data_IF_256680591167
#
_entry.id   IF_256680591167
#
_cell.length_a   1.000
_cell.length_b   1.000
_cell.length_c   1.000
_cell.angle_alpha   90.00
_cell.angle_beta   90.00
_cell.angle_gamma   90.00
#
_symmetry.space_group_name_H-M   'P 1'
#
loop_
_entity.id
_entity.type
_entity.pdbx_description
1 polymer ?
#
# COMPACT_ATOMS: atom_id res chain seq x y z
N UNK A 1 26.25 -16.15 63.09
CA UNK A 1 27.51 -15.92 63.33
C UNK A 1 27.74 -15.08 62.06
N UNK A 2 27.67 -13.71 62.76
CA UNK A 2 29.09 -12.45 62.80
C UNK A 2 28.89 -11.81 61.44
N UNK A 3 28.11 -10.26 62.11
CA UNK A 3 28.32 -9.19 62.05
C UNK A 3 28.62 -8.56 61.03
N UNK A 4 28.11 -7.25 60.40
CA UNK A 4 27.64 -5.92 60.02
C UNK A 4 28.80 -4.93 59.52
N UNK A 5 29.05 -4.71 58.97
CA UNK A 5 29.07 -2.75 59.60
C UNK A 5 29.19 -1.79 58.08
N UNK A 6 27.94 -1.14 58.60
CA UNK A 6 27.51 0.33 58.19
C UNK A 6 28.45 1.24 57.84
N UNK A 7 28.70 2.26 57.25
CA UNK A 7 29.21 3.50 57.64
C UNK A 7 28.46 4.41 57.14
N UNK A 8 28.03 5.54 58.18
CA UNK A 8 27.28 6.75 57.48
C UNK A 8 28.27 7.92 57.11
N UNK A 9 27.32 8.84 56.53
CA UNK A 9 27.43 10.45 56.34
C UNK A 9 29.08 11.25 56.65
N UNK A 10 29.28 12.71 56.25
CA UNK A 10 27.95 13.34 56.02
C UNK A 10 28.23 14.90 55.10
N UNK A 11 26.82 15.23 54.77
CA UNK A 11 26.41 16.75 54.34
C UNK A 11 27.45 17.43 54.38
N UNK A 12 27.69 18.47 53.52
CA UNK A 12 28.12 20.04 54.14
C UNK A 12 27.48 20.71 52.75
N UNK A 13 26.61 21.68 52.89
CA UNK A 13 25.88 23.16 52.59
C UNK A 13 27.16 24.02 51.95
N UNK A 14 27.20 24.58 51.04
CA UNK A 14 27.29 25.93 51.21
C UNK A 14 26.86 26.67 49.87
N UNK A 15 25.93 27.80 50.17
CA UNK A 15 24.80 28.71 49.39
C UNK A 15 25.90 29.86 49.07
N UNK A 16 26.67 30.44 47.99
CA UNK A 16 26.69 31.58 47.85
C UNK A 16 25.97 32.32 46.92
N UNK A 17 25.32 33.50 47.43
CA UNK A 17 24.78 34.51 46.92
C UNK A 17 25.52 35.56 45.57
N UNK A 18 24.86 35.58 44.76
CA UNK A 18 25.80 36.67 44.20
C UNK A 18 24.56 37.79 43.67
N UNK A 19 24.96 39.08 44.29
CA UNK A 19 23.76 39.97 43.88
C UNK A 19 24.59 40.70 42.73
N UNK A 20 23.88 41.08 41.37
CA UNK A 20 23.98 42.42 40.80
C UNK A 20 23.68 43.51 40.80
N UNK A 21 24.44 44.68 40.88
CA UNK A 21 23.88 45.87 41.47
C UNK A 21 23.68 46.37 39.73
N UNK A 22 22.09 47.21 40.05
CA UNK A 22 21.77 48.14 39.18
C UNK A 22 22.90 49.03 38.94
N UNK A 23 23.60 49.52 38.00
CA UNK A 23 23.53 50.86 37.46
C UNK A 23 22.92 51.32 36.49
N UNK A 24 22.15 52.18 36.56
CA UNK A 24 21.49 53.61 36.10
C UNK A 24 22.12 54.63 35.35
N UNK A 25 22.29 54.36 34.04
CA UNK A 25 23.33 55.77 33.32
C UNK A 25 21.72 56.35 32.65
N UNK A 26 21.93 57.55 33.09
CA UNK A 26 21.38 58.87 32.74
C UNK A 26 21.78 59.33 31.44
N UNK A 27 20.94 59.30 30.13
CA UNK A 27 21.40 59.80 28.84
C UNK A 27 20.61 61.09 28.84
N UNK A 28 21.27 62.47 29.12
CA UNK A 28 20.78 63.78 28.49
C UNK A 28 20.60 63.79 27.23
N UNK A 29 19.28 63.68 26.95
CA UNK A 29 18.65 64.33 25.34
C UNK A 29 18.81 65.76 25.08
N UNK A 30 19.77 65.97 24.21
CA UNK A 30 20.51 67.34 23.79
C UNK A 30 19.30 67.61 22.50
N UNK A 31 18.05 68.61 22.02
CA UNK A 31 17.54 68.92 21.19
C UNK A 31 18.31 69.28 20.00
N UNK A 32 18.52 68.50 18.60
CA UNK A 32 18.52 69.11 17.54
C UNK A 32 18.32 69.94 16.58
N UNK A 33 18.48 71.03 15.76
CA UNK A 33 18.39 71.94 15.47
C UNK A 33 17.41 71.82 14.09
N UNK A 34 16.42 72.78 14.15
CA UNK A 34 15.31 71.87 13.19
C UNK A 34 15.77 72.30 11.86
N UNK A 35 16.13 71.69 10.66
CA UNK A 35 16.42 71.47 9.66
C UNK A 35 15.13 72.18 8.65
N UNK A 36 15.54 73.30 7.87
CA UNK A 36 14.58 73.71 6.53
C UNK A 36 13.73 72.69 5.86
N UNK A 37 12.12 73.18 6.20
CA UNK A 37 11.49 72.31 5.09
C UNK A 37 11.43 72.54 3.51
N UNK A 38 11.80 71.16 3.40
CA UNK A 38 12.06 70.92 1.49
C UNK A 38 10.16 70.49 0.82
N UNK A 39 10.21 71.21 0.11
CA UNK A 39 8.98 71.44 -0.53
C UNK A 39 8.41 69.27 -0.76
N UNK A 40 7.61 69.35 -1.11
CA UNK A 40 6.92 68.35 -1.30
C UNK A 40 7.32 67.42 -2.59
N UNK A 41 7.86 66.19 -2.71
CA UNK A 41 8.60 66.25 -3.96
C UNK A 41 6.94 65.26 -4.45
N UNK A 42 7.13 65.22 -5.69
CA UNK A 42 5.86 64.75 -7.12
C UNK A 42 5.58 63.44 -6.74
N UNK A 43 4.85 62.76 -6.93
CA UNK A 43 4.81 61.49 -6.79
C UNK A 43 5.37 60.43 -7.91
N UNK A 44 6.62 59.79 -7.42
CA UNK A 44 7.21 59.36 -8.59
C UNK A 44 6.07 58.19 -9.02
N UNK A 45 5.90 58.15 -10.36
CA UNK A 45 5.01 57.05 -11.34
C UNK A 45 5.01 55.56 -11.09
N UNK A 46 4.78 55.15 -10.25
CA UNK A 46 4.44 53.26 -9.72
C UNK A 46 4.89 52.99 -11.36
N UNK A 47 6.03 52.00 -11.66
CA UNK A 47 6.08 51.05 -12.20
C UNK A 47 4.97 50.26 -12.26
N UNK A 48 4.30 49.62 -13.25
CA UNK A 48 3.52 48.77 -12.97
C UNK A 48 4.30 47.35 -12.16
N UNK A 49 3.33 46.80 -11.23
CA UNK A 49 3.84 45.29 -10.74
C UNK A 49 3.24 44.21 -11.87
N UNK A 50 4.52 43.69 -12.15
CA UNK A 50 4.19 42.24 -12.92
C UNK A 50 3.24 41.53 -12.43
N UNK A 51 2.30 41.18 -13.32
CA UNK A 51 1.01 40.76 -12.90
C UNK A 51 1.37 39.37 -13.25
N UNK A 52 0.92 38.10 -11.61
CA UNK A 52 1.62 36.83 -11.99
C UNK A 52 0.68 36.38 -13.42
N UNK A 53 1.55 35.45 -13.97
CA UNK A 53 1.13 34.79 -15.25
C UNK A 53 -0.55 34.00 -14.51
N UNK A 54 -1.69 33.95 -15.61
CA UNK A 54 -2.53 33.09 -15.42
C UNK A 54 -2.43 31.43 -15.26
N UNK A 55 -2.80 30.65 -14.42
CA UNK A 55 -3.15 29.95 -13.78
C UNK A 55 -2.59 29.17 -15.40
N UNK A 56 -1.73 28.52 -16.23
CA UNK A 56 -1.89 27.71 -16.70
C UNK A 56 -3.11 26.55 -16.77
N UNK A 57 -3.99 26.65 -17.39
CA UNK A 57 -5.14 25.15 -17.22
C UNK A 57 -4.31 24.33 -17.98
N UNK A 58 -4.01 23.23 -17.45
CA UNK A 58 -3.41 21.81 -17.55
C UNK A 58 -3.92 21.31 -18.84
N UNK A 59 -3.70 21.21 -19.61
CA UNK A 59 -4.07 20.75 -20.74
C UNK A 59 -4.47 18.76 -20.74
N UNK A 60 -6.16 18.72 -21.15
CA UNK A 60 -6.68 17.44 -20.80
C UNK A 60 -5.52 16.36 -20.58
N UNK A 61 -4.99 15.62 -19.86
CA UNK A 61 -4.11 14.57 -20.22
C UNK A 61 -4.84 13.76 -21.14
N UNK A 62 -4.24 13.22 -21.70
CA UNK A 62 -4.27 12.05 -23.37
C UNK A 62 -4.45 11.21 -22.21
N UNK A 63 -5.97 10.80 -23.32
CA UNK A 63 -6.36 9.22 -22.70
C UNK A 63 -5.33 8.41 -22.47
N UNK A 64 -5.09 7.64 -21.44
CA UNK A 64 -4.12 6.36 -21.31
C UNK A 64 -4.65 5.66 -22.42
N UNK A 65 -3.83 4.84 -22.92
CA UNK A 65 -4.07 3.44 -23.97
C UNK A 65 -5.42 2.42 -22.97
N UNK A 66 -6.22 2.40 -23.75
CA UNK A 66 -7.51 1.50 -23.06
C UNK A 66 -6.51 0.01 -22.44
N UNK A 67 -6.13 -0.36 -21.46
CA UNK A 67 -5.31 -1.63 -21.56
C UNK A 67 -6.13 -2.56 -22.09
N UNK A 68 -5.77 -3.39 -22.22
CA UNK A 68 -6.04 -4.84 -22.89
C UNK A 68 -6.92 -5.19 -21.51
N UNK A 69 -8.61 -5.93 -22.13
CA UNK A 69 -9.30 -6.21 -21.21
C UNK A 69 -9.30 -7.79 -20.13
N UNK A 70 -7.85 -8.98 -20.94
CA UNK A 70 -7.08 -9.74 -20.20
C UNK A 70 -6.58 -10.85 -20.51
N UNK A 71 -5.24 -11.45 -20.18
CA UNK A 71 -4.53 -12.43 -20.79
C UNK A 71 -4.97 -12.64 -21.91
N UNK A 72 -6.09 -13.18 -22.25
CA UNK A 72 -6.46 -13.92 -23.52
C UNK A 72 -6.28 -12.68 -24.90
N UNK A 73 -6.80 -11.16 -24.11
CA UNK A 73 -6.69 -10.15 -25.26
C UNK A 73 -5.29 -9.83 -25.74
N UNK A 74 -4.51 -9.80 -24.67
CA UNK A 74 -3.05 -9.50 -24.74
C UNK A 74 -2.44 -10.83 -25.44
N UNK A 75 -3.25 -11.93 -25.80
CA UNK A 75 -2.36 -12.78 -26.14
C UNK A 75 -1.34 -13.82 -25.11
N UNK A 76 -1.38 -14.75 -25.57
CA UNK A 76 -0.76 -16.00 -24.24
C UNK A 76 0.20 -16.69 -25.19
N UNK A 77 1.10 -17.24 -25.20
CA UNK A 77 1.91 -18.10 -25.95
C UNK A 77 2.15 -19.55 -24.69
N UNK A 78 2.57 -20.40 -25.07
CA UNK A 78 3.47 -21.46 -24.45
C UNK A 78 4.60 -21.01 -23.87
N UNK A 79 5.15 -21.35 -22.34
CA UNK A 79 6.35 -20.83 -21.85
C UNK A 79 7.22 -22.44 -22.28
N UNK A 80 8.43 -22.04 -21.15
CA UNK A 80 9.14 -23.74 -21.35
C UNK A 80 8.82 -24.79 -20.34
N UNK A 81 9.18 -25.72 -20.69
CA UNK A 81 8.59 -27.09 -19.85
C UNK A 81 8.36 -26.57 -18.34
N UNK A 82 7.90 -26.87 -17.13
CA UNK A 82 8.10 -26.58 -15.80
C UNK A 82 9.49 -27.64 -15.21
N UNK A 83 9.67 -28.39 -16.12
CA UNK A 83 11.12 -29.09 -15.60
C UNK A 83 12.07 -28.45 -15.89
N UNK A 84 12.53 -27.67 -16.96
CA UNK A 84 13.20 -26.90 -17.09
C UNK A 84 13.89 -25.49 -16.29
N UNK A 85 12.25 -25.13 -15.57
CA UNK A 85 12.88 -24.34 -14.35
C UNK A 85 13.72 -24.48 -13.42
N UNK A 86 14.19 -23.67 -12.63
CA UNK A 86 15.17 -24.36 -11.47
C UNK A 86 14.21 -23.88 -10.25
N UNK A 87 13.66 -24.70 -9.86
CA UNK A 87 12.22 -24.93 -8.91
C UNK A 87 13.55 -25.41 -7.52
N UNK A 88 13.58 -24.12 -6.78
CA UNK A 88 14.54 -24.42 -5.61
C UNK A 88 13.49 -25.00 -4.50
N UNK A 89 14.03 -26.38 -3.80
CA UNK A 89 12.90 -27.38 -2.85
C UNK A 89 12.43 -26.41 -1.97
N UNK A 90 12.95 -25.01 -1.76
CA UNK A 90 11.91 -24.49 -0.11
C UNK A 90 11.06 -24.07 -0.99
N UNK A 91 11.35 -22.98 -1.88
CA UNK A 91 10.43 -22.10 -2.69
C UNK A 91 9.21 -23.08 -3.38
N UNK A 92 9.63 -24.23 -3.80
CA UNK A 92 8.33 -25.29 -4.19
C UNK A 92 7.98 -25.90 -3.08
N UNK A 93 8.34 -26.47 -1.87
CA UNK A 93 7.64 -26.47 -0.60
C UNK A 93 6.90 -25.56 -0.81
N UNK A 94 6.75 -23.80 -0.09
CA UNK A 94 6.24 -23.16 0.26
C UNK A 94 5.10 -22.75 -0.84
N UNK A 95 5.32 -22.78 -1.91
CA UNK A 95 4.53 -22.31 -3.22
C UNK A 95 3.14 -23.66 -3.22
N UNK A 96 4.03 -25.03 -2.74
CA UNK A 96 2.86 -25.63 -2.91
C UNK A 96 1.78 -25.91 -1.45
N UNK A 97 2.38 -25.34 -0.21
CA UNK A 97 1.81 -24.98 1.04
C UNK A 97 0.70 -24.23 0.72
N UNK A 98 0.51 -22.98 -0.42
CA UNK A 98 -0.08 -22.03 -0.59
C UNK A 98 -1.12 -22.45 -1.75
N UNK A 99 -1.14 -22.83 -2.58
CA UNK A 99 -1.37 -23.50 -3.60
C UNK A 99 -2.53 -24.62 -3.02
N UNK A 100 -2.53 -25.44 -1.92
CA UNK A 100 -2.91 -26.44 -1.25
C UNK A 100 -4.00 -25.53 -0.37
N UNK A 101 -3.66 -24.37 0.34
CA UNK A 101 -4.93 -23.27 0.94
C UNK A 101 -5.85 -22.40 -0.51
N UNK A 102 -4.97 -22.77 -1.60
CA UNK A 102 -5.69 -21.89 -2.49
C UNK A 102 -7.54 -23.05 -3.59
N UNK A 103 -7.09 -24.38 -3.08
CA UNK A 103 -7.51 -25.24 -3.67
C UNK A 103 -9.15 -25.21 -3.29
N UNK A 104 -9.53 -24.98 -2.52
CA UNK A 104 -10.72 -24.96 -2.23
C UNK A 104 -11.72 -23.51 -3.07
N UNK A 105 -10.88 -22.86 -3.43
CA UNK A 105 -11.19 -21.23 -3.77
C UNK A 105 -11.41 -21.64 -5.32
N UNK A 106 -9.97 -21.71 -6.18
CA UNK A 106 -9.69 -21.97 -7.46
C UNK A 106 -10.64 -23.17 -7.71
N UNK A 107 -11.00 -24.09 -7.46
CA UNK A 107 -11.91 -25.61 -8.18
C UNK A 107 -13.77 -24.59 -8.02
N UNK A 108 -14.04 -23.31 -7.81
CA UNK A 108 -15.52 -23.62 -7.64
C UNK A 108 -15.17 -21.63 -8.58
N UNK A 109 -14.16 -20.86 -8.34
CA UNK A 109 -13.99 -19.17 -8.59
C UNK A 109 -13.98 -19.46 -10.22
N UNK A 110 -14.77 -18.24 -10.88
CA UNK A 110 -14.81 -17.60 -12.00
C UNK A 110 -13.59 -17.06 -12.44
N UNK A 111 -12.83 -17.76 -13.35
CA UNK A 111 -11.56 -16.64 -13.70
C UNK A 111 -11.61 -15.33 -14.38
N UNK A 112 -11.19 -14.55 -14.21
CA UNK A 112 -11.22 -13.14 -15.00
C UNK A 112 -10.07 -13.58 -16.12
N UNK A 113 -8.94 -13.73 -15.75
CA UNK A 113 -8.30 -13.68 -16.74
C UNK A 113 -8.57 -14.60 -18.32
N UNK A 114 -9.23 -15.42 -18.41
CA UNK A 114 -9.67 -16.60 -19.27
C UNK A 114 -8.86 -17.57 -19.55
N UNK A 115 -7.50 -17.78 -18.70
CA UNK A 115 -6.61 -18.40 -18.82
C UNK A 115 -7.43 -20.08 -18.25
N UNK A 116 -8.05 -20.35 -17.15
CA UNK A 116 -8.56 -20.88 -16.41
C UNK A 116 -10.08 -21.41 -16.62
N UNK A 117 -10.59 -22.29 -15.98
CA UNK A 117 -11.49 -23.24 -15.93
C UNK A 117 -11.74 -23.49 -14.15
N UNK A 118 -12.82 -23.44 -13.56
CA UNK A 118 -12.54 -24.19 -11.98
C UNK A 118 -12.87 -25.58 -12.55
N UNK A 119 -13.03 -26.53 -13.41
CA UNK A 119 -12.56 -28.11 -13.68
C UNK A 119 -10.70 -28.34 -13.97
N UNK A 120 -10.40 -27.25 -14.50
CA UNK A 120 -9.37 -27.50 -15.01
C UNK A 120 -8.04 -27.30 -13.75
N UNK A 121 -8.55 -27.18 -12.61
CA UNK A 121 -7.85 -27.82 -11.12
C UNK A 121 -8.34 -28.48 -10.39
N UNK A 122 -8.92 -29.15 -11.17
CA UNK A 122 -9.99 -30.46 -9.90
C UNK A 122 -8.55 -31.34 -9.70
N UNK A 123 -8.07 -31.91 -11.13
CA UNK A 123 -6.57 -32.90 -10.58
C UNK A 123 -5.57 -32.53 -10.13
N UNK A 124 -5.09 -31.14 -10.42
CA UNK A 124 -4.08 -30.56 -9.29
C UNK A 124 -3.94 -30.59 -7.78
N UNK A 125 -5.29 -29.62 -7.65
CA UNK A 125 -5.85 -30.20 -6.30
C UNK A 125 -5.93 -31.22 -5.69
N UNK A 126 -6.74 -32.38 -6.55
CA UNK A 126 -6.55 -33.59 -5.52
C UNK A 126 -5.58 -34.57 -5.46
N UNK A 127 -4.67 -34.26 -6.09
CA UNK A 127 -3.17 -34.93 -6.23
C UNK A 127 -2.44 -34.16 -4.87
N UNK A 128 -2.22 -32.53 -5.18
CA UNK A 128 -2.19 -31.54 -3.68
C UNK A 128 -2.38 -31.81 -2.52
N UNK A 129 -3.77 -32.56 -2.07
CA UNK A 129 -3.67 -32.82 -0.62
C UNK A 129 -3.45 -34.29 -0.28
N UNK A 130 -2.90 -35.18 -1.60
CA UNK A 130 -2.63 -36.20 -1.05
C UNK A 130 -0.64 -36.27 -1.29
N UNK A 131 -0.29 -35.00 -1.69
CA UNK A 131 1.18 -35.18 -2.43
C UNK A 131 1.86 -34.99 -0.52
N UNK A 132 2.48 -36.05 -0.14
CA UNK A 132 2.53 -36.33 1.33
C UNK A 132 4.36 -36.74 0.73
N UNK A 133 4.99 -35.84 1.50
CA UNK A 133 6.66 -36.51 2.14
C UNK A 133 7.26 -36.84 0.27
N UNK A 134 7.13 -36.19 -1.18
CA UNK A 134 7.82 -36.37 -2.15
C UNK A 134 7.82 -34.55 -2.65
N UNK A 135 8.89 -34.68 -3.90
CA UNK A 135 9.30 -33.89 -3.81
C UNK A 135 7.92 -32.67 -4.58
N UNK A 136 8.13 -31.26 -4.04
CA UNK A 136 7.18 -30.33 -4.23
C UNK A 136 7.42 -29.54 -5.91
N UNK A 137 8.78 -29.76 -6.50
CA UNK A 137 9.12 -29.44 -7.80
C UNK A 137 8.23 -30.35 -8.66
N UNK A 138 8.64 -31.81 -8.42
CA UNK A 138 8.12 -32.74 -9.06
C UNK A 138 6.44 -32.47 -9.36
N UNK A 139 5.79 -32.57 -8.14
CA UNK A 139 4.71 -31.78 -7.99
C UNK A 139 4.20 -30.79 -9.06
N UNK A 140 4.64 -29.77 -8.88
CA UNK A 140 4.70 -28.87 -10.03
C UNK A 140 4.96 -29.44 -11.92
N UNK A 141 5.36 -29.75 -12.11
CA UNK A 141 6.03 -30.81 -13.09
C UNK A 141 5.49 -31.57 -13.65
N UNK A 142 4.62 -32.43 -12.75
CA UNK A 142 3.50 -33.63 -13.27
C UNK A 142 1.95 -32.83 -13.58
N UNK A 143 2.01 -31.82 -12.43
CA UNK A 143 0.42 -31.39 -12.37
C UNK A 143 0.26 -29.68 -13.57
N UNK A 144 1.48 -29.32 -13.74
CA UNK A 144 1.34 -27.64 -14.61
C UNK A 144 2.29 -27.38 -15.79
N UNK A 145 1.53 -26.79 -17.04
CA UNK A 145 2.39 -26.53 -17.95
C UNK A 145 2.49 -24.49 -17.73
N UNK A 146 3.66 -24.04 -18.73
CA UNK A 146 3.97 -23.06 -18.27
C UNK A 146 3.03 -21.68 -19.62
N UNK A 147 2.54 -20.54 -19.04
CA UNK A 147 2.16 -20.12 -19.84
C UNK A 147 2.56 -18.43 -19.96
N UNK A 148 3.41 -18.00 -21.27
CA UNK A 148 3.84 -16.45 -20.98
C UNK A 148 2.36 -15.46 -21.75
N UNK A 149 2.14 -14.68 -20.73
CA UNK A 149 1.20 -13.50 -20.88
C UNK A 149 1.84 -12.60 -21.86
N UNK A 150 1.66 -12.17 -22.94
CA UNK A 150 2.07 -10.68 -23.72
C UNK A 150 3.41 -11.22 -24.35
N UNK A 151 4.66 -10.47 -23.72
CA UNK A 151 5.62 -10.33 -23.96
C UNK A 151 6.70 -10.90 -22.78
N UNK A 152 6.06 -11.39 -21.57
CA UNK A 152 6.75 -12.26 -20.68
C UNK A 152 7.30 -11.57 -19.66
N UNK A 153 7.37 -10.01 -19.94
CA UNK A 153 8.65 -9.19 -18.87
C UNK A 153 7.85 -8.98 -17.56
N UNK A 154 8.38 -9.30 -16.51
CA UNK A 154 7.41 -9.28 -15.19
C UNK A 154 8.35 -7.72 -15.07
N UNK A 155 7.05 -7.36 -13.92
CA UNK A 155 8.01 -6.19 -12.82
C UNK A 155 7.01 -6.64 -11.47
N UNK A 156 7.77 -6.53 -10.73
CA UNK A 156 7.66 -7.13 -9.09
C UNK A 156 8.02 -5.77 -8.16
N UNK A 157 7.10 -5.40 -7.20
CA UNK A 157 7.41 -4.71 -6.19
C UNK A 157 7.00 -5.63 -4.69
N UNK A 158 7.39 -5.05 -3.41
CA UNK A 158 6.99 -5.85 -2.16
C UNK A 158 6.17 -5.21 -1.47
N UNK A 159 5.49 -6.23 -0.73
CA UNK A 159 4.29 -5.57 0.19
C UNK A 159 4.36 -6.51 1.84
N UNK A 160 3.99 -5.76 2.71
CA UNK A 160 4.46 -6.27 3.82
C UNK A 160 2.68 -6.41 5.05
N UNK A 161 2.62 -7.09 6.21
CA UNK A 161 2.02 -6.82 7.07
C UNK A 161 2.65 -5.86 8.07
N UNK A 162 2.15 -4.27 8.20
CA UNK A 162 2.80 -3.15 8.80
C UNK A 162 2.27 -3.56 10.40
N UNK A 163 3.14 -3.21 11.28
CA UNK A 163 2.63 -3.16 12.94
C UNK A 163 2.97 -1.60 13.22
N UNK A 164 1.82 -1.21 13.60
CA UNK A 164 1.60 0.33 14.38
C UNK A 164 1.19 0.11 15.42
N UNK A 165 0.97 1.49 16.18
CA UNK A 165 0.72 1.62 17.43
C UNK A 165 -0.74 1.59 17.32
N UNK A 166 -1.50 0.99 18.08
CA UNK A 166 -2.98 1.13 17.87
C UNK A 166 -3.87 0.83 19.38
N UNK A 167 -5.26 0.88 19.18
CA UNK A 167 -5.56 0.69 20.49
C UNK A 167 -7.17 0.65 20.05
N UNK A 168 -7.99 -0.47 20.94
CA UNK A 168 -9.58 -0.58 20.65
C UNK A 168 -10.52 0.64 21.33
N UNK A 169 -9.66 0.88 21.49
CA UNK A 169 -10.80 2.46 22.40
C UNK A 169 -9.92 3.86 22.24
N UNK A 170 -10.72 4.78 22.30
CA UNK A 170 -10.22 5.68 22.33
C UNK A 170 -8.92 6.35 23.30
N UNK A 171 -7.91 6.44 23.28
CA UNK A 171 -6.79 6.73 24.79
C UNK A 171 -5.85 8.06 23.97
N UNK A 172 -4.95 8.65 25.17
CA UNK A 172 -4.39 9.69 24.55
C UNK A 172 -3.08 9.70 23.73
N UNK A 173 -3.13 10.20 22.87
CA UNK A 173 -2.03 10.08 21.45
C UNK A 173 -2.68 8.86 20.99
N UNK A 174 -3.81 8.49 20.55
CA UNK A 174 -4.37 7.48 19.53
C UNK A 174 -5.39 8.13 19.20
N UNK A 175 -6.18 9.28 18.16
CA UNK A 175 -6.53 10.36 17.93
C UNK A 175 -7.33 9.53 16.08
N UNK A 176 -6.44 9.03 15.55
CA UNK A 176 -6.53 8.49 14.09
C UNK A 176 -7.87 7.28 14.39
N UNK A 177 -8.64 7.61 13.70
CA UNK A 177 -9.91 6.18 13.79
C UNK A 177 -9.86 5.11 12.62
N UNK A 178 -9.71 4.09 12.76
CA UNK A 178 -9.89 3.13 11.84
C UNK A 178 -11.29 2.76 11.63
N UNK A 179 -11.98 2.85 10.40
CA UNK A 179 -13.31 2.28 10.09
C UNK A 179 -13.56 1.23 10.07
N UNK A 180 -14.83 0.76 9.93
CA UNK A 180 -15.46 -0.33 9.40
C UNK A 180 -16.02 -0.06 7.92
N UNK A 181 -16.41 -1.08 7.39
CA UNK A 181 -17.68 -0.73 6.05
C UNK A 181 -18.14 0.02 6.33
N UNK A 182 -18.84 1.31 6.04
CA UNK A 182 -20.35 2.02 6.12
C UNK A 182 -21.56 1.17 5.94
N UNK A 183 -22.56 1.43 5.76
CA UNK A 183 -23.38 0.96 5.41
C UNK A 183 -24.44 1.19 4.54
N UNK A 184 -24.14 2.53 4.37
CA UNK A 184 -24.74 3.50 3.34
C UNK A 184 -23.80 3.76 1.93
N UNK A 185 -22.56 2.80 1.87
CA UNK A 185 -21.62 2.38 0.90
C UNK A 185 -22.05 1.31 0.10
N UNK A 186 -22.97 1.54 -0.97
CA UNK A 186 -23.37 0.94 -1.83
C UNK A 186 -23.16 1.14 -3.31
N UNK A 187 -23.14 0.10 -4.25
CA UNK A 187 -23.06 -0.07 -5.56
C UNK A 187 -24.44 0.72 -6.14
N UNK A 188 -24.39 1.41 -7.26
CA UNK A 188 -25.57 2.21 -7.55
C UNK A 188 -26.27 1.51 -8.32
N UNK A 189 -27.85 1.68 -8.43
CA UNK A 189 -28.65 0.84 -9.22
C UNK A 189 -28.56 1.41 -10.66
N UNK A 190 -29.14 0.30 -11.74
CA UNK A 190 -28.55 0.52 -13.04
C UNK A 190 -30.04 1.45 -13.19
N UNK A 191 -29.29 2.18 -14.18
CA UNK A 191 -29.81 3.56 -14.09
C UNK A 191 -29.08 5.04 -13.56
N UNK A 192 -28.96 4.83 -12.14
CA UNK A 192 -28.40 6.02 -11.91
C UNK A 192 -26.81 6.13 -11.55
N UNK A 193 -26.59 6.10 -12.64
CA UNK A 193 -24.96 5.72 -12.95
C UNK A 193 -24.50 4.88 -13.87
N UNK A 194 -23.47 5.49 -14.67
CA UNK A 194 -23.21 4.25 -15.89
C UNK A 194 -21.82 3.25 -14.67
N UNK A 195 -22.07 1.60 -15.51
CA UNK A 195 -21.24 1.02 -14.94
C UNK A 195 -19.54 1.84 -15.49
N UNK A 196 -18.68 0.83 -14.43
CA UNK A 196 -17.25 1.40 -14.37
C UNK A 196 -16.59 0.51 -15.99
N UNK A 197 -15.66 0.46 -16.38
CA UNK A 197 -14.95 -0.26 -17.26
C UNK A 197 -14.99 -1.66 -17.08
N UNK A 198 -15.13 -2.34 -15.88
CA UNK A 198 -15.45 -3.87 -15.40
C UNK A 198 -16.57 -4.20 -15.57
N UNK A 199 -17.69 -3.23 -16.06
CA UNK A 199 -19.36 -3.71 -16.01
C UNK A 199 -19.26 -3.85 -15.10
N UNK A 200 -19.17 -3.09 -13.71
CA UNK A 200 -19.09 -3.47 -12.12
C UNK A 200 -20.29 -1.66 -12.26
N UNK A 201 -21.34 -2.00 -11.20
CA UNK A 201 -21.62 -0.39 -10.75
C UNK A 201 -21.11 0.38 -9.75
N UNK A 202 -20.72 1.39 -10.38
CA UNK A 202 -19.69 2.48 -9.30
C UNK A 202 -20.21 2.38 -7.40
N UNK A 203 -19.08 2.21 -6.68
CA UNK A 203 -19.42 2.73 -4.96
C UNK A 203 -19.39 3.96 -5.29
N UNK A 204 -20.32 4.22 -4.30
CA UNK A 204 -20.83 5.79 -3.71
C UNK A 204 -22.12 5.43 -2.52
N UNK A 205 -23.03 5.99 -2.61
CA UNK A 205 -24.23 6.67 -1.55
C UNK A 205 -25.10 7.49 -2.22
N UNK A 206 -26.05 7.04 -1.64
CA UNK A 206 -27.67 8.18 -2.10
C UNK A 206 -27.55 9.28 -1.08
N UNK A 207 -27.45 10.35 -1.29
CA UNK A 207 -27.56 11.57 -0.73
C UNK A 207 -28.79 12.02 -0.49
N UNK A 208 -29.37 12.79 0.73
CA UNK A 208 -30.61 12.99 0.91
C UNK A 208 -31.94 13.07 -0.01
N UNK A 209 -31.54 13.30 -0.96
CA UNK A 209 -32.53 13.66 -2.28
C UNK A 209 -32.52 12.44 -2.96
N UNK A 210 -31.99 11.43 -2.76
CA UNK A 210 -32.05 9.60 -3.24
C UNK A 210 -31.11 9.88 -4.48
N UNK A 211 -30.28 11.14 -4.90
CA UNK A 211 -29.10 10.58 -6.08
C UNK A 211 -27.93 9.91 -5.78
N UNK A 212 -27.77 9.20 -6.34
CA UNK A 212 -26.36 8.81 -6.20
C UNK A 212 -25.19 9.07 -6.72
N UNK A 213 -24.51 9.54 -5.62
CA UNK A 213 -23.23 10.55 -5.44
C UNK A 213 -22.14 9.50 -5.42
N UNK A 214 -20.63 9.98 -5.64
CA UNK A 214 -19.27 9.34 -5.00
C UNK A 214 -19.09 9.78 -3.30
N UNK A 215 -18.72 8.50 -3.23
CA UNK A 215 -18.31 8.50 -1.37
C UNK A 215 -17.72 9.18 -1.27
N UNK A 216 -17.80 9.73 0.22
CA UNK A 216 -16.25 10.55 1.11
C UNK A 216 -15.37 10.28 0.38
N UNK A 217 -14.63 10.95 -0.32
CA UNK A 217 -12.82 10.94 -0.27
C UNK A 217 -11.83 10.93 0.79
N UNK A 218 -10.88 10.77 0.77
CA UNK A 218 -9.95 10.51 2.09
C UNK A 218 -9.96 11.81 2.73
N UNK A 219 -9.88 12.89 2.08
CA UNK A 219 -9.92 14.58 2.33
C UNK A 219 -10.90 14.92 3.53
N UNK A 220 -12.71 14.39 3.29
CA UNK A 220 -14.00 14.30 3.63
C UNK A 220 -13.55 13.26 4.73
N UNK A 221 -12.90 12.35 4.97
CA UNK A 221 -13.28 11.47 5.85
C UNK A 221 -12.34 11.88 7.25
N UNK A 222 -10.99 12.14 7.16
CA UNK A 222 -9.82 12.65 7.74
C UNK A 222 -10.67 13.97 8.48
N UNK A 223 -11.53 14.65 7.93
CA UNK A 223 -12.20 16.36 8.58
C UNK A 223 -13.21 15.49 9.09
N UNK A 224 -13.64 14.23 9.22
CA UNK A 224 -14.78 13.88 10.60
C UNK A 224 -15.91 13.71 9.52
N UNK A 225 -16.29 13.24 8.23
CA UNK A 225 -17.26 12.73 7.41
C UNK A 225 -18.14 11.42 8.08
N UNK A 226 -17.29 10.83 8.92
CA UNK A 226 -17.83 9.25 9.44
C UNK A 226 -17.55 10.00 10.97
N UNK A 227 -17.32 10.46 11.73
CA UNK A 227 -17.78 10.71 12.95
C UNK A 227 -19.15 10.35 13.50
N UNK A 228 -18.68 9.83 14.68
CA UNK A 228 -20.34 9.87 15.76
C UNK A 228 -21.45 8.72 14.84
N UNK A 229 -20.90 7.93 13.90
CA UNK A 229 -21.45 7.37 12.84
C UNK A 229 -21.50 5.51 13.64
N UNK A 230 -20.64 5.67 14.85
CA UNK A 230 -20.20 4.23 15.55
C UNK A 230 -19.32 3.07 14.34
N UNK A 231 -18.61 3.53 13.67
CA UNK A 231 -18.05 2.77 12.30
C UNK A 231 -16.62 2.52 12.80
N UNK A 232 -16.11 3.22 14.12
CA UNK A 232 -14.84 3.02 14.55
C UNK A 232 -14.63 1.76 15.43
N UNK A 233 -13.68 0.80 14.70
CA UNK A 233 -13.08 -0.46 15.24
C UNK A 233 -11.73 -0.17 16.18
N UNK A 234 -11.20 0.16 16.25
CA UNK A 234 -9.86 1.00 16.74
C UNK A 234 -9.73 2.45 16.28
N UNK A 235 -8.57 3.07 17.24
CA UNK A 235 -7.48 4.16 16.70
C UNK A 235 -6.26 3.78 16.57
N UNK A 236 -5.64 4.43 15.92
CA UNK A 236 -3.95 4.40 15.78
C UNK A 236 -3.20 5.95 16.05
N UNK A 237 -1.96 6.00 16.54
CA UNK A 237 -1.35 7.13 17.09
C UNK A 237 -0.61 7.54 15.93
N UNK A 238 -0.08 7.54 14.73
CA UNK A 238 0.13 8.05 13.85
C UNK A 238 -0.43 7.45 12.30
N UNK A 239 -1.11 8.78 11.42
CA UNK A 239 -1.93 9.36 10.34
C UNK A 239 -0.98 8.60 9.39
N UNK A 240 0.63 8.51 9.67
CA UNK A 240 1.42 8.43 8.55
C UNK A 240 1.42 7.08 8.36
N UNK A 241 1.59 6.36 9.58
CA UNK A 241 1.60 4.60 9.55
C UNK A 241 0.54 4.31 9.11
N UNK A 242 -0.65 4.92 9.68
CA UNK A 242 -1.87 4.41 9.22
C UNK A 242 -2.03 4.21 7.42
N UNK A 243 -1.77 5.98 6.84
CA UNK A 243 -1.88 5.79 5.54
C UNK A 243 -0.91 4.65 4.68
N UNK A 244 -0.04 4.09 5.58
CA UNK A 244 0.49 2.98 4.32
C UNK A 244 0.26 1.60 4.95
N UNK A 245 -0.10 1.54 6.05
CA UNK A 245 -1.04 0.06 6.50
C UNK A 245 -2.62 0.41 5.55
N UNK A 246 -3.36 1.30 5.38
CA UNK A 246 -3.96 1.28 4.38
C UNK A 246 -3.74 0.97 2.75
N UNK A 247 -2.99 1.34 2.62
CA UNK A 247 -2.04 0.64 1.02
C UNK A 247 -1.40 -0.59 1.13
N UNK A 248 -1.28 -1.25 2.19
CA UNK A 248 -0.79 -2.49 2.20
C UNK A 248 -2.20 -3.57 2.75
N UNK A 249 -3.27 -2.68 3.15
CA UNK A 249 -4.84 -3.47 3.37
C UNK A 249 -4.99 -4.00 3.80
N UNK A 250 -3.70 -4.43 5.11
CA UNK A 250 -4.10 -5.58 6.09
C UNK A 250 -2.45 -4.47 7.21
N UNK A 251 -2.72 -5.22 8.37
CA UNK A 251 -2.08 -4.94 9.38
C UNK A 251 -2.18 -5.23 10.96
N UNK A 252 -1.07 -5.03 11.83
CA UNK A 252 -1.13 -5.68 12.95
C UNK A 252 -1.22 -3.99 13.86
N UNK A 253 -2.37 -4.12 14.75
CA UNK A 253 -2.36 -2.95 15.45
C UNK A 253 -1.91 -3.23 17.14
N UNK A 254 -0.98 -2.92 17.42
CA UNK A 254 -0.28 -2.64 18.71
C UNK A 254 -1.04 -1.94 19.93
N UNK A 255 -1.35 -2.42 20.80
CA UNK A 255 -1.67 -1.61 22.24
C UNK A 255 -0.94 -0.97 23.33
N UNK A 256 -0.86 -0.30 23.87
CA UNK A 256 0.24 0.06 25.07
C UNK A 256 0.33 -1.36 26.16
N UNK A 257 -0.40 -1.67 26.20
CA UNK A 257 -0.52 -3.16 27.20
C UNK A 257 -0.31 -4.48 26.49
N UNK A 258 0.60 -4.05 25.39
CA UNK A 258 1.21 -5.26 24.32
C UNK A 258 0.27 -6.17 23.19
N UNK A 259 -1.39 -6.21 23.90
CA UNK A 259 -2.06 -6.70 23.22
C UNK A 259 -2.45 -6.20 21.53
N UNK A 260 -2.44 -7.18 20.39
CA UNK A 260 -1.98 -7.04 19.16
C UNK A 260 -3.59 -7.54 18.33
N UNK A 261 -4.01 -6.35 17.63
CA UNK A 261 -5.57 -6.39 16.73
C UNK A 261 -4.68 -6.72 15.47
N UNK A 262 -5.40 -7.74 14.86
CA UNK A 262 -5.01 -7.87 13.44
C UNK A 262 -6.62 -7.37 13.04
N UNK A 263 -6.14 -6.37 11.26
CA UNK A 263 -7.06 -5.64 10.95
C UNK A 263 -6.96 -5.81 9.59
N UNK A 264 -7.87 -6.13 8.85
CA UNK A 264 -7.68 -6.73 7.26
C UNK A 264 -8.92 -6.15 6.58
N UNK A 265 -8.91 -6.21 4.67
CA UNK A 265 -9.42 -5.08 3.88
C UNK A 265 -10.57 -5.33 4.55
N UNK A 266 -11.80 -4.69 4.32
CA UNK A 266 -13.16 -4.80 4.33
C UNK A 266 -13.65 -4.47 3.00
N UNK A 267 -12.81 -3.20 2.62
CA UNK A 267 -13.38 -2.83 1.45
C UNK A 267 -12.74 -1.32 1.57
N UNK A 268 -13.47 -0.22 0.20
CA UNK A 268 -12.66 0.83 -0.29
C UNK A 268 -13.63 1.46 -0.73
N UNK A 269 -13.85 2.72 -0.35
CA UNK A 269 -14.82 3.90 -0.72
C UNK A 269 -15.00 4.11 -2.36
N UNK A 270 -14.64 3.26 -3.26
CA UNK A 270 -15.14 3.57 -4.56
C UNK A 270 -14.04 4.40 -5.39
N UNK A 271 -13.81 5.17 -4.93
CA UNK A 271 -12.69 6.15 -5.80
C UNK A 271 -11.19 5.28 -6.19
N UNK A 272 -10.68 6.02 -7.17
CA UNK A 272 -9.50 5.72 -7.63
C UNK A 272 -8.11 5.88 -6.64
N UNK A 273 -7.58 4.76 -6.80
CA UNK A 273 -6.40 4.45 -5.83
C UNK A 273 -4.90 5.76 -6.70
N UNK A 274 -4.66 6.57 -6.17
CA UNK A 274 -3.30 7.36 -6.60
C UNK A 274 -1.99 7.01 -5.78
N UNK A 275 -1.01 6.57 -6.72
CA UNK A 275 0.43 6.33 -6.11
C UNK A 275 0.88 7.56 -5.73
N UNK A 276 1.24 8.07 -4.65
CA UNK A 276 1.83 9.19 -4.13
C UNK A 276 3.09 8.82 -4.39
N UNK A 277 3.90 8.16 -4.35
CA UNK A 277 5.31 7.69 -4.53
C UNK A 277 5.24 8.34 -6.09
N UNK A 278 3.95 7.98 -7.24
CA UNK A 278 4.70 8.66 -8.16
C UNK A 278 4.51 9.78 -8.98
N UNK A 279 3.45 10.57 -7.94
CA UNK A 279 3.66 11.80 -7.80
C UNK A 279 4.63 12.48 -7.57
N UNK A 280 5.36 12.30 -6.16
CA UNK A 280 6.80 12.75 -5.65
C UNK A 280 7.51 12.50 -7.01
N UNK A 281 7.99 11.60 -7.78
CA UNK A 281 9.07 11.38 -8.92
C UNK A 281 8.71 12.40 -9.74
N UNK A 282 7.37 12.55 -10.10
CA UNK A 282 6.83 13.76 -11.36
C UNK A 282 7.03 15.13 -11.02
N UNK A 283 7.13 15.24 -9.53
CA UNK A 283 7.59 16.28 -8.73
C UNK A 283 9.20 16.93 -8.95
N UNK A 284 10.03 15.95 -8.85
CA UNK A 284 11.51 15.97 -8.69
C UNK A 284 11.47 15.67 -6.72
N UNK A 285 10.45 15.35 -6.27
CA UNK A 285 11.24 15.25 -4.76
C UNK A 285 11.55 13.88 -4.15
N UNK A 286 11.53 13.14 -5.42
CA UNK A 286 11.82 11.34 -4.66
C UNK A 286 12.86 11.35 -6.41
N UNK A 287 14.18 10.44 -5.93
CA UNK A 287 15.23 9.96 -6.95
C UNK A 287 15.96 9.65 -6.17
N UNK A 288 17.59 9.95 -7.41
CA UNK A 288 18.40 10.07 -7.07
C UNK A 288 19.40 10.90 -6.82
N UNK A 289 18.72 12.21 -7.74
CA UNK A 289 19.07 13.64 -8.02
C UNK A 289 19.80 13.88 -6.65
N UNK A 290 20.88 15.07 -6.62
CA UNK A 290 20.98 16.22 -5.20
C UNK A 290 19.43 16.46 -4.99
N UNK A 291 19.60 16.60 -3.12
CA UNK A 291 18.43 16.79 -2.91
C UNK A 291 17.11 16.06 -2.65
N UNK A 292 17.35 15.39 -3.53
CA UNK A 292 15.83 14.28 -3.47
C UNK A 292 16.08 13.37 -2.30
N UNK A 293 14.71 12.98 -1.56
CA UNK A 293 14.48 12.01 -0.78
C UNK A 293 14.04 10.58 -1.55
N UNK A 294 15.12 9.27 -0.96
CA UNK A 294 14.97 7.89 -1.83
C UNK A 294 13.83 7.77 -2.41
N UNK A 295 13.79 7.10 -3.58
CA UNK A 295 12.26 6.52 -4.32
C UNK A 295 11.85 5.79 -3.39
N UNK A 296 12.36 4.97 -2.49
CA UNK A 296 11.76 3.78 -1.66
C UNK A 296 10.90 4.38 -0.61
N UNK A 297 9.84 3.12 -0.12
CA UNK A 297 8.96 3.58 0.75
C UNK A 297 9.58 4.18 2.24
N UNK A 298 10.69 4.20 2.42
CA UNK A 298 11.28 4.92 3.24
C UNK A 298 11.57 6.47 3.11
N UNK A 299 11.92 6.62 2.20
CA UNK A 299 12.00 7.88 1.74
C UNK A 299 11.23 9.05 1.53
N UNK A 300 10.04 8.36 0.74
CA UNK A 300 9.06 8.79 0.76
C UNK A 300 8.09 9.11 2.44
N UNK A 301 8.05 8.11 3.07
CA UNK A 301 7.84 8.26 4.63
C UNK A 301 8.35 9.89 5.26
N UNK A 302 9.98 9.47 5.16
CA UNK A 302 10.64 10.77 5.53
C UNK A 302 10.40 12.32 4.84
N UNK A 303 10.67 12.08 3.70
CA UNK A 303 9.78 13.66 3.13
C UNK A 303 8.52 13.82 4.02
N UNK A 304 7.29 13.19 4.26
CA UNK A 304 6.04 13.31 4.68
C UNK A 304 6.69 13.70 6.14
N UNK A 305 7.15 13.13 7.28
CA UNK A 305 7.64 13.54 8.22
C UNK A 305 8.79 14.89 8.51
N UNK A 306 9.28 15.18 7.40
CA UNK A 306 10.10 16.17 7.36
C UNK A 306 9.61 17.95 6.88
N UNK A 307 8.41 17.19 6.09
CA UNK A 307 7.26 18.40 5.10
C UNK A 307 6.02 17.99 5.80
N UNK A 308 5.65 18.16 6.82
CA UNK A 308 4.14 17.60 7.65
C UNK A 308 2.79 18.61 6.51
N UNK A 309 2.96 19.34 6.39
CA UNK A 309 2.09 20.30 5.92
C UNK A 309 1.95 19.88 4.21
N UNK A 310 2.57 19.79 3.62
CA UNK A 310 2.97 19.59 2.41
C UNK A 310 2.88 17.51 1.99
N UNK A 311 3.27 16.97 3.21
CA UNK A 311 3.22 15.41 3.46
C UNK A 311 1.63 15.07 3.60
N UNK A 312 1.15 15.75 4.49
CA UNK A 312 -0.79 15.76 4.77
C UNK A 312 -1.38 16.02 3.30
N UNK A 313 -1.07 16.97 2.41
CA UNK A 313 -1.60 17.30 1.24
C UNK A 313 -1.41 16.20 0.26
N UNK A 314 0.02 15.86 0.54
CA UNK A 314 0.25 14.82 -0.34
C UNK A 314 -0.46 13.32 -0.25
N UNK A 315 -0.87 13.17 0.73
CA UNK A 315 -1.26 11.77 1.16
C UNK A 315 -2.89 12.10 0.67
N UNK A 316 -3.52 12.99 0.73
CA UNK A 316 -5.15 13.48 0.09
C UNK A 316 -4.89 13.32 -1.18
N UNK A 317 -4.32 13.21 -1.70
CA UNK A 317 -3.96 13.36 -3.37
C UNK A 317 -4.39 11.78 -3.73
N UNK A 318 -4.18 10.85 -2.97
CA UNK A 318 -5.03 9.64 -2.93
C UNK A 318 -6.03 9.42 -2.00
N UNK A 319 -7.29 9.86 -3.06
CA UNK A 319 -8.64 9.77 -2.65
C UNK A 319 -9.47 8.70 -2.51
N UNK A 320 -8.68 7.26 -2.33
CA UNK A 320 -8.90 5.76 -1.84
C UNK A 320 -8.67 6.05 -0.24
N UNK A 321 -9.75 5.32 -0.11
CA UNK A 321 -9.81 4.96 1.75
C UNK A 321 -10.38 3.91 1.82
N UNK A 322 -9.15 2.54 2.45
CA UNK A 322 -9.57 1.64 2.92
C UNK A 322 -10.50 1.08 4.48
N UNK A 323 -11.61 0.58 4.41
CA UNK A 323 -11.96 0.06 5.68
C UNK A 323 -11.76 -1.21 5.84
N UNK A 324 -11.89 -1.38 7.30
CA UNK A 324 -11.06 -2.64 8.07
C UNK A 324 -12.36 -3.35 8.38
N UNK A 325 -11.75 -4.71 8.91
CA UNK A 325 -12.52 -5.37 10.19
C UNK A 325 -11.53 -6.38 10.35
N UNK A 326 -12.00 -6.90 11.63
CA UNK A 326 -10.80 -7.69 12.78
C UNK A 326 -10.59 -8.81 12.36
N UNK A 327 -9.51 -9.55 12.03
CA UNK A 327 -8.99 -10.57 11.67
C UNK A 327 -9.19 -11.65 12.74
N UNK A 328 -9.14 -12.80 12.30
CA UNK A 328 -9.28 -13.87 13.51
C UNK A 328 -9.03 -14.74 12.79
N UNK A 329 -7.56 -15.73 13.02
CA UNK A 329 -7.11 -16.62 12.28
C UNK A 329 -5.74 -16.66 12.31
N UNK A 330 -5.16 -16.99 11.06
CA UNK A 330 -3.60 -17.09 10.59
C UNK A 330 -3.49 -16.42 9.45
N UNK A 331 -2.39 -15.15 9.50
CA UNK A 331 -2.44 -14.42 8.84
C UNK A 331 -3.43 -13.50 7.80
N UNK A 332 -2.73 -11.90 7.83
CA UNK A 332 -3.40 -11.48 6.81
C UNK A 332 -4.43 -12.73 5.28
N UNK A 333 -5.73 -11.73 5.22
CA UNK A 333 -6.54 -12.36 4.37
C UNK A 333 -6.37 -12.08 2.80
N UNK A 334 -5.85 -12.26 1.64
CA UNK A 334 -5.57 -12.08 0.28
C UNK A 334 -6.74 -12.18 -0.14
N UNK A 335 -7.16 -11.50 -1.42
CA UNK A 335 -8.21 -11.52 -2.29
C UNK A 335 -8.78 -12.76 -2.64
N UNK A 336 -7.77 -13.94 -2.82
CA UNK A 336 -8.82 -15.17 -2.76
C UNK A 336 -9.35 -15.58 -1.41
N UNK A 337 -9.23 -14.75 -0.36
CA UNK A 337 -9.99 -15.21 0.89
C UNK A 337 -9.22 -16.17 1.44
N UNK A 338 -8.00 -16.07 1.01
CA UNK A 338 -7.32 -17.54 1.86
C UNK A 338 -5.68 -16.69 2.72
N UNK A 339 -5.16 -17.27 3.62
CA UNK A 339 -3.58 -16.24 4.34
C UNK A 339 -3.04 -16.27 2.98
N UNK A 340 -2.28 -15.22 2.95
CA UNK A 340 -1.08 -15.15 2.36
C UNK A 340 0.42 -15.66 3.14
N UNK A 341 1.02 -16.05 2.38
CA UNK A 341 2.20 -16.58 3.31
C UNK A 341 3.59 -15.87 2.61
N UNK A 342 4.20 -15.28 3.56
CA UNK A 342 5.75 -14.36 3.19
C UNK A 342 6.31 -15.47 2.45
N UNK A 343 7.09 -15.32 1.78
CA UNK A 343 7.85 -15.32 0.21
C UNK A 343 7.24 -16.97 -0.25
N UNK A 344 5.68 -16.67 -0.38
CA UNK A 344 5.01 -17.99 -1.34
C UNK A 344 4.01 -17.35 -2.19
N UNK A 345 3.54 -16.01 -1.13
CA UNK A 345 2.11 -15.18 -2.37
C UNK A 345 2.46 -13.93 -2.58
N UNK A 346 2.18 -14.14 -3.95
CA UNK A 346 1.63 -12.82 -4.84
C UNK A 346 0.89 -12.09 -5.02
N UNK A 347 0.90 -10.63 -4.85
CA UNK A 347 -0.37 -9.96 -5.34
C UNK A 347 -0.04 -10.20 -7.02
N UNK A 348 -1.75 -9.89 -7.82
CA UNK A 348 -1.07 -9.56 -9.13
C UNK A 348 -2.84 -9.35 -9.91
N UNK A 349 -2.77 -8.68 -10.93
CA UNK A 349 -3.75 -8.69 -11.46
C UNK A 349 -4.61 -9.66 -11.97
N UNK A 350 -6.10 -10.16 -11.01
CA UNK A 350 -6.90 -11.62 -11.82
C UNK A 350 -7.58 -10.77 -13.49
N UNK A 351 -7.39 -9.99 -13.75
CA UNK A 351 -7.36 -9.66 -15.50
C UNK A 351 -6.40 -10.55 -16.55
N UNK A 352 -5.17 -11.13 -15.53
CA UNK A 352 -4.20 -11.66 -16.80
C UNK A 352 -3.81 -12.26 -15.97
N UNK A 353 -3.96 -13.07 -14.09
CA UNK A 353 -3.35 -14.25 -13.47
C UNK A 353 -4.46 -14.51 -12.75
N UNK A 354 -4.86 -16.16 -12.87
CA UNK A 354 -5.78 -16.58 -11.95
C UNK A 354 -5.25 -16.71 -10.72
N UNK A 355 -6.45 -15.81 -10.22
CA UNK A 355 -5.95 -16.00 -8.61
C UNK A 355 -5.68 -17.51 -7.87
N UNK A 356 -4.86 -17.70 -6.98
CA UNK A 356 -4.86 -19.28 -6.88
C UNK A 356 -3.42 -19.76 -8.25
N UNK A 357 -3.14 -19.70 -8.81
CA UNK A 357 -2.44 -19.47 -9.90
C UNK A 357 -0.53 -19.66 -9.23
N UNK A 358 -0.08 -20.63 -9.34
CA UNK A 358 1.48 -20.84 -9.21
C UNK A 358 2.26 -19.58 -9.83
N UNK A 359 2.91 -18.84 -10.33
CA UNK A 359 3.92 -17.89 -10.65
C UNK A 359 5.09 -18.31 -10.86
N UNK A 360 5.93 -18.39 -11.69
CA UNK A 360 7.44 -18.35 -11.41
C UNK A 360 8.39 -16.89 -12.24
N UNK A 361 8.66 -16.61 -11.18
CA UNK A 361 9.38 -15.05 -11.57
C UNK A 361 11.06 -15.15 -11.67
N UNK A 362 11.53 -14.77 -12.68
CA UNK A 362 12.82 -14.29 -12.81
C UNK A 362 13.54 -13.32 -12.87
N UNK A 363 13.74 -12.04 -11.60
CA UNK A 363 14.11 -10.92 -11.53
C UNK A 363 15.61 -10.50 -11.62
N UNK A 364 16.22 -9.47 -11.87
CA UNK A 364 17.10 -8.74 -11.53
C UNK A 364 17.62 -8.62 -9.92
N UNK A 365 16.03 -9.22 -8.95
CA UNK A 365 15.99 -9.48 -7.61
C UNK A 365 15.95 -10.52 -7.05
N UNK A 366 17.13 -11.04 -6.42
CA UNK A 366 17.26 -12.46 -6.40
C UNK A 366 16.58 -12.77 -5.15
N UNK A 367 16.39 -12.28 -4.24
CA UNK A 367 15.15 -12.77 -3.59
C UNK A 367 13.80 -12.79 -3.93
N UNK A 368 13.49 -11.81 -5.33
CA UNK A 368 11.97 -12.39 -5.69
C UNK A 368 11.93 -13.40 -6.60
N UNK A 369 12.75 -13.77 -7.10
CA UNK A 369 13.66 -14.81 -7.84
C UNK A 369 12.99 -16.14 -7.84
N UNK A 370 11.71 -16.98 -7.99
CA UNK A 370 11.20 -18.38 -7.33
C UNK A 370 9.64 -18.60 -7.70
N UNK A 371 9.36 -19.43 -6.99
CA UNK A 371 7.84 -19.68 -7.01
C UNK A 371 7.06 -19.35 -6.06
N UNK A 372 5.79 -18.84 -6.78
CA UNK A 372 5.03 -17.85 -5.86
C UNK A 372 3.91 -18.31 -6.25
N UNK A 373 2.64 -17.95 -5.61
CA UNK A 373 1.09 -18.17 -5.91
C UNK A 373 0.30 -16.88 -5.63
N UNK A 374 -0.60 -17.05 -6.99
CA UNK A 374 -1.41 -15.48 -7.13
C UNK A 374 -2.55 -15.46 -6.02
N UNK A 375 -2.45 -15.35 -4.69
CA UNK A 375 -3.65 -15.06 -3.68
C UNK A 375 -3.89 -13.70 -3.52
N UNK A 376 -3.24 -12.80 -3.96
CA UNK A 376 -3.76 -11.06 -3.69
C UNK A 376 -3.88 -10.29 -4.96
N UNK A 377 -4.55 -9.20 -4.70
CA UNK A 377 -4.41 -8.34 -5.44
C UNK A 377 -4.24 -7.20 -4.90
N UNK A 378 -4.36 -5.88 -5.46
CA UNK A 378 -3.61 -4.54 -5.50
C UNK A 378 -4.37 -3.26 -6.11
N UNK A 379 -4.52 -2.17 -5.68
CA UNK A 379 -5.09 -1.49 -5.99
C UNK A 379 -3.99 -0.79 -7.12
N UNK A 380 -3.03 -0.62 -7.29
CA UNK A 380 -1.88 -0.67 -7.97
C UNK A 380 -1.20 -1.92 -8.65
N UNK A 381 -1.87 -2.52 -8.80
CA UNK A 381 -0.92 -4.28 -9.15
C UNK A 381 -1.97 -4.25 -10.45
N UNK A 382 -2.06 -3.75 -11.38
CA UNK A 382 -2.71 -3.68 -12.33
C UNK A 382 -1.17 -3.74 -13.71
N UNK A 383 -2.58 -4.46 -14.67
CA UNK A 383 -1.45 -4.74 -15.80
C UNK A 383 -0.86 -6.05 -16.44
N UNK A 384 -0.30 -6.84 -17.38
CA UNK A 384 -0.02 -8.16 -17.55
C UNK A 384 1.58 -8.08 -16.97
N UNK A 385 1.85 -8.92 -16.24
CA UNK A 385 2.89 -9.56 -15.46
C UNK A 385 3.14 -7.87 -14.84
N UNK A 386 2.52 -7.37 -13.83
CA UNK A 386 2.36 -6.92 -12.78
C UNK A 386 2.05 -7.67 -11.52
N UNK A 387 3.43 -7.62 -10.39
CA UNK A 387 3.46 -8.41 -9.38
C UNK A 387 3.95 -7.80 -8.07
N UNK A 388 3.06 -8.19 -6.73
CA UNK A 388 4.06 -7.85 -5.25
C UNK A 388 3.99 -8.66 -4.70
N UNK A 389 5.19 -8.94 -4.07
CA UNK A 389 5.89 -10.08 -3.41
C UNK A 389 5.09 -9.97 -2.14
N UNK A 390 4.44 -11.02 -0.95
CA UNK A 390 4.78 -10.93 0.23
C UNK A 390 5.59 -11.01 0.77
N UNK A 391 6.27 -10.25 1.81
CA UNK A 391 7.40 -10.64 2.67
C UNK A 391 7.35 -10.72 4.32
N UNK A 392 5.93 -11.18 4.44
CA UNK A 392 5.48 -11.02 5.71
C UNK A 392 5.26 -10.12 6.87
N UNK A 393 5.65 -9.99 8.16
CA UNK A 393 4.97 -8.97 9.35
C UNK A 393 6.82 -8.56 9.55
N UNK A 394 6.88 -7.70 10.44
CA UNK A 394 7.71 -7.03 11.25
C UNK A 394 8.94 -6.71 10.02
N UNK A 395 9.96 -5.71 10.65
CA UNK A 395 11.14 -5.08 10.42
C UNK A 395 11.71 -5.53 9.06
N UNK A 396 12.18 -6.61 9.19
CA UNK A 396 12.63 -7.30 8.09
C UNK A 396 11.99 -7.51 6.93
N UNK A 397 10.82 -7.33 7.00
CA UNK A 397 9.89 -7.67 5.81
C UNK A 397 9.69 -6.06 5.50
N UNK A 398 9.51 -5.39 6.25
CA UNK A 398 9.08 -3.75 6.17
C UNK A 398 10.42 -3.28 5.28
N UNK A 399 11.53 -3.61 5.42
CA UNK A 399 13.28 -3.16 5.02
C UNK A 399 13.17 -4.03 3.51
N UNK A 400 12.74 -5.06 3.14
CA UNK A 400 12.39 -5.80 1.90
C UNK A 400 11.44 -5.62 0.98
N UNK A 401 10.63 -5.78 1.61
CA UNK A 401 8.88 -4.94 0.97
C UNK A 401 9.73 -3.63 0.31
N UNK A 402 9.88 -2.54 0.90
CA UNK A 402 9.95 -0.92 1.11
C UNK A 402 11.29 -0.75 -0.48
N UNK A 403 12.17 -2.17 -0.37
CA UNK A 403 13.15 -1.86 -1.47
C UNK A 403 12.79 -2.63 -2.55
N UNK A 404 12.28 -3.54 -2.64
CA UNK A 404 11.78 -4.22 -3.75
C UNK A 404 11.20 -3.58 -5.22
N UNK A 405 11.95 -3.57 -6.39
CA UNK A 405 11.91 -3.15 -7.01
C UNK A 405 12.92 -4.37 -8.28
N UNK A 406 11.69 -5.18 -8.79
CA UNK A 406 12.86 -6.37 -9.55
C UNK A 406 12.06 -6.47 -11.02
N UNK A 407 12.70 -6.08 -11.90
CA UNK A 407 12.66 -6.48 -13.91
C UNK A 407 12.99 -8.09 -13.82
N UNK A 408 12.42 -8.60 -15.48
CA UNK A 408 12.43 -9.95 -15.54
C UNK A 408 11.93 -10.39 -16.34
N UNK A 409 11.76 -11.51 -16.02
CA UNK A 409 10.55 -12.64 -16.90
C UNK A 409 9.40 -13.39 -15.67
N UNK A 410 8.15 -13.20 -15.84
CA UNK A 410 7.43 -13.95 -15.34
C UNK A 410 6.33 -15.39 -16.35
N UNK A 411 6.72 -16.20 -15.70
CA UNK A 411 5.67 -17.42 -16.26
C UNK A 411 4.29 -17.36 -15.70
N UNK A 412 3.67 -17.60 -16.25
CA UNK A 412 2.04 -18.46 -15.04
C UNK A 412 2.15 -20.23 -15.20
N UNK A 413 1.85 -20.57 -14.23
CA UNK A 413 1.45 -22.32 -14.26
C UNK A 413 0.18 -22.29 -13.58
N UNK A 414 -0.41 -23.06 -15.39
CA UNK A 414 -1.72 -23.56 -15.35
C UNK A 414 -1.81 -25.11 -15.48
N UNK A 415 -2.70 -25.73 -15.20
CA UNK A 415 -2.97 -26.73 -15.20
C UNK A 415 -2.45 -27.41 -16.55
N UNK A 416 -2.09 -28.61 -16.41
CA UNK A 416 -2.13 -29.62 -17.71
C UNK A 416 -3.52 -29.36 -18.88
N UNK A 417 -3.12 -29.50 -20.09
CA UNK A 417 -4.28 -29.56 -20.63
C UNK A 417 -4.95 -28.22 -21.00
N UNK A 418 -4.44 -27.24 -20.31
CA UNK A 418 -5.08 -25.74 -20.35
C UNK A 418 -4.88 -24.86 -22.04
N UNK A 419 -3.31 -24.91 -22.47
CA UNK A 419 -2.74 -24.63 -23.45
C UNK A 419 -3.31 -25.42 -24.75
N UNK A 420 -3.57 -26.95 -24.68
CA UNK A 420 -4.46 -27.21 -25.75
C UNK A 420 -5.59 -26.99 -25.76
N UNK A 421 -6.65 -26.55 -24.64
CA UNK A 421 -7.83 -26.07 -24.66
C UNK A 421 -7.77 -24.83 -25.55
N UNK A 422 -6.72 -24.16 -24.97
CA UNK A 422 -7.00 -22.78 -25.32
C UNK A 422 -6.41 -22.36 -27.18
N UNK A 423 -5.73 -23.27 -27.58
CA UNK A 423 -5.76 -23.65 -29.02
C UNK A 423 -4.01 -23.20 -29.20
N UNK A 424 -3.26 -23.23 -27.90
CA UNK A 424 -2.18 -22.72 -27.60
C UNK A 424 -1.15 -23.69 -28.35
N UNK A 425 -0.23 -23.09 -28.91
CA UNK A 425 1.06 -24.01 -29.39
C UNK A 425 2.23 -23.52 -28.95
#
# INVERSE_FOLDING_TARGET
>A
MSRRRESRFPVRRLAALVLPALLAACVQVVPAPKAPSRPPARPAAQKPRPVPPAPVRPAPARPAPAQPASAIAVGVKAGPSVASLPLGGSDAAAALASFRESCPRVTVRTDASGLTRPADWRSACAAAAAWGGKSAAQFFQTYFETVRVGDGKGFATGYYEPEIAGSRNPVPGYAVPVYSMPGDLVRAKPGDASPTPSGRMPLGRYDGRGSFVPYHDRAAIERGALSGRGLEIAWVADPIEFFFLQVQGSGRLRAPDGSVMRIGYAGQNGLPYTGIGGLMRDRGLVGSGPGQYSGSMQGIIQYIHDNPVDGAALMRENKSWVFFKELRGDGPLGALNVPVRAHASVAADPRFVPLGAPVWLRLDRREATGLWVAQDTGGAIKGANRFDTFWGAGEQARLTAGGMSGRGEALILVPKGTLARLGVR
#
